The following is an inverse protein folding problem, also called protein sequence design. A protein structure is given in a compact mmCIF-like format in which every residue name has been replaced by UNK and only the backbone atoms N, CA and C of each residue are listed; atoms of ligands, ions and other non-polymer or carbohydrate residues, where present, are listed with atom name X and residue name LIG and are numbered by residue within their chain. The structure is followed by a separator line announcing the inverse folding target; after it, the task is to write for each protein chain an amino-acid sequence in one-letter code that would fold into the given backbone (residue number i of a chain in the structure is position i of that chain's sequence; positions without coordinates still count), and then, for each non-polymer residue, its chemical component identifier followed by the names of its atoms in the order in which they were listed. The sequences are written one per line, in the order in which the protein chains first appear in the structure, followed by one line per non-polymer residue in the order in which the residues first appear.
data_IF_481740231574
#
_entry.id   IF_481740231574
#
_cell.length_a   1.000
_cell.length_b   1.000
_cell.length_c   1.000
_cell.angle_alpha   90.00
_cell.angle_beta   90.00
_cell.angle_gamma   90.00
#
_symmetry.space_group_name_H-M   'P 1'
#
loop_
_entity.id
_entity.type
_entity.pdbx_description
1 polymer ?
#
# COMPACT_ATOMS: atom_id res chain seq x y z
N UNK A 1 9.09 -0.03 12.41
CA UNK A 1 8.06 1.12 12.45
C UNK A 1 6.88 0.57 12.84
N UNK A 2 5.26 1.70 12.94
CA UNK A 2 4.61 1.25 13.05
C UNK A 2 3.48 2.43 12.74
N UNK A 3 2.09 2.72 12.30
CA UNK A 3 1.54 3.13 11.78
C UNK A 3 -0.25 3.06 12.59
N UNK A 4 -0.99 4.82 12.32
CA UNK A 4 -1.89 4.08 12.82
C UNK A 4 -3.45 4.74 11.93
N UNK A 5 -2.52 5.41 10.66
CA UNK A 5 -3.48 5.67 9.50
C UNK A 5 -3.21 4.33 8.57
N UNK A 6 -3.84 3.43 8.00
CA UNK A 6 -4.14 2.66 7.46
C UNK A 6 -3.44 3.23 5.74
N UNK A 7 -4.37 4.64 5.21
CA UNK A 7 -3.79 4.83 4.15
C UNK A 7 -2.39 5.84 4.05
N UNK A 8 -1.76 6.25 5.21
CA UNK A 8 -0.49 6.86 5.22
C UNK A 8 0.52 6.20 5.74
N UNK A 9 0.19 5.79 7.07
CA UNK A 9 1.18 5.11 7.72
C UNK A 9 1.72 3.95 7.09
N UNK A 10 0.57 2.87 6.39
CA UNK A 10 0.73 1.41 6.84
C UNK A 10 1.03 1.02 5.02
N UNK A 11 2.24 1.01 5.18
CA UNK A 11 2.72 0.22 3.72
C UNK A 11 3.29 -0.74 4.06
N UNK A 12 3.72 -2.05 3.29
CA UNK A 12 4.49 -3.56 3.33
C UNK A 12 5.67 -2.97 3.70
N UNK A 13 6.67 -2.56 3.14
CA UNK A 13 7.85 -1.91 3.68
C UNK A 13 8.26 -0.68 3.76
N UNK A 14 9.04 0.47 4.06
CA UNK A 14 9.22 1.59 4.21
C UNK A 14 10.66 1.79 4.98
N UNK A 15 11.50 2.54 4.63
CA UNK A 15 12.85 3.25 4.63
C UNK A 15 12.48 4.44 5.14
N UNK A 16 12.26 5.53 5.86
CA UNK A 16 13.01 6.87 5.47
C UNK A 16 13.90 7.29 6.40
N UNK A 17 14.79 7.97 5.67
CA UNK A 17 16.16 8.34 6.28
C UNK A 17 15.92 10.09 5.86
N UNK A 18 16.46 10.47 7.44
CA UNK A 18 16.37 11.77 7.88
C UNK A 18 17.64 12.26 8.04
N UNK A 19 17.54 13.75 7.92
CA UNK A 19 18.81 14.40 7.79
C UNK A 19 18.64 16.38 8.41
N UNK A 20 19.74 16.74 8.81
CA UNK A 20 19.31 17.70 8.86
C UNK A 20 20.04 18.97 8.07
N UNK A 21 19.36 20.12 6.99
CA UNK A 21 20.21 20.67 6.33
C UNK A 21 20.19 21.70 6.74
N UNK A 22 20.34 22.32 6.79
CA UNK A 22 21.21 24.57 7.64
C UNK A 22 19.79 24.07 9.07
N UNK A 23 18.72 24.87 9.05
CA UNK A 23 17.68 24.96 9.67
C UNK A 23 16.18 24.18 9.67
N UNK A 24 16.44 23.30 8.93
CA UNK A 24 15.07 21.98 8.16
C UNK A 24 15.56 20.45 8.66
N UNK A 25 14.56 19.69 9.14
CA UNK A 25 14.76 18.62 8.66
C UNK A 25 14.26 17.84 7.99
N UNK A 26 15.04 17.25 7.05
CA UNK A 26 14.83 16.43 5.66
C UNK A 26 14.33 15.02 5.28
N UNK A 27 13.32 14.60 5.22
CA UNK A 27 13.07 13.53 5.40
C UNK A 27 12.70 13.04 4.17
N UNK A 28 13.78 11.64 3.41
CA UNK A 28 14.00 11.15 2.13
C UNK A 28 13.04 9.48 2.43
N UNK A 29 11.69 9.66 1.93
CA UNK A 29 10.99 8.66 2.22
C UNK A 29 10.84 7.60 0.89
N UNK A 30 11.07 6.47 1.13
CA UNK A 30 10.78 4.92 0.33
C UNK A 30 9.79 4.01 0.54
N UNK A 31 9.02 3.93 0.15
CA UNK A 31 7.94 2.89 0.42
C UNK A 31 7.58 1.85 -0.46
N UNK A 32 7.37 0.98 -0.06
CA UNK A 32 6.67 -0.05 -1.43
C UNK A 32 5.43 -0.56 -1.28
N UNK A 33 4.61 -0.78 -1.98
CA UNK A 33 3.18 -1.04 -2.18
C UNK A 33 2.93 -2.54 -3.10
N UNK A 34 2.36 -3.46 -2.20
CA UNK A 34 2.53 -5.19 -3.18
C UNK A 34 1.41 -4.68 -3.97
N UNK A 35 1.66 -5.23 -4.85
CA UNK A 35 1.23 -4.95 -6.77
C UNK A 35 -0.01 -6.63 -6.32
N UNK A 36 -1.20 -7.11 -7.17
CA UNK A 36 -1.53 -7.93 -7.42
C UNK A 36 -1.25 -9.27 -7.84
N UNK A 37 -0.11 -9.47 -8.47
CA UNK A 37 0.55 -9.81 -9.27
C UNK A 37 1.88 -10.14 -8.49
N UNK A 38 1.87 -9.80 -7.29
CA UNK A 38 3.10 -10.09 -6.46
C UNK A 38 4.50 -9.44 -6.80
N UNK A 39 4.08 -8.53 -7.64
CA UNK A 39 5.73 -7.52 -7.43
C UNK A 39 5.08 -6.39 -6.64
N UNK A 40 5.73 -5.00 -6.99
CA UNK A 40 5.89 -3.74 -6.18
C UNK A 40 5.96 -2.82 -6.55
N UNK A 41 5.34 -1.63 -6.08
CA UNK A 41 5.30 -0.72 -6.61
C UNK A 41 6.59 0.36 -5.43
N UNK A 42 7.67 1.05 -6.22
CA UNK A 42 8.43 1.57 -5.22
C UNK A 42 7.96 3.04 -5.31
N UNK A 43 7.90 3.41 -4.38
CA UNK A 43 7.33 5.07 -4.10
C UNK A 43 8.64 6.31 -3.18
N UNK A 44 8.88 7.13 -3.94
CA UNK A 44 9.88 8.15 -3.17
C UNK A 44 9.16 9.77 -2.81
N UNK A 45 9.40 10.21 -1.57
CA UNK A 45 8.88 11.54 -1.50
C UNK A 45 10.12 12.26 -0.46
N UNK A 46 10.16 13.12 -0.60
CA UNK A 46 11.36 14.81 0.17
C UNK A 46 10.34 15.09 0.90
N UNK A 47 10.41 15.36 2.31
CA UNK A 47 9.53 16.47 2.86
C UNK A 47 10.51 17.22 3.75
N UNK A 48 10.13 18.87 3.86
CA UNK A 48 11.12 19.02 4.51
C UNK A 48 10.17 19.93 5.74
N UNK A 49 10.69 19.70 7.35
CA UNK A 49 10.62 19.96 8.37
C UNK A 49 11.26 21.29 9.08
N UNK A 50 10.39 22.71 9.28
CA UNK A 50 10.53 23.38 10.23
C UNK A 50 10.25 23.35 11.26
N UNK A 51 11.49 23.19 11.99
CA UNK A 51 10.88 23.10 13.61
C UNK A 51 10.36 24.42 14.28
N UNK A 52 9.14 24.05 15.25
CA UNK A 52 8.55 25.34 15.69
C UNK A 52 9.96 26.39 16.90
N UNK A 53 9.83 27.61 16.96
CA UNK A 53 10.87 28.14 17.45
C UNK A 53 10.54 27.87 19.29
N UNK A 54 9.41 28.02 19.12
CA UNK A 54 8.92 28.04 20.68
C UNK A 54 8.58 26.69 21.41
N UNK A 55 8.02 25.83 20.48
CA UNK A 55 8.15 24.39 20.83
C UNK A 55 8.90 22.99 19.63
N UNK A 56 10.09 22.82 20.32
CA UNK A 56 10.76 21.91 19.88
C UNK A 56 10.43 20.81 19.55
N UNK A 57 9.11 20.10 20.01
CA UNK A 57 8.86 18.85 19.74
C UNK A 57 7.65 19.26 18.27
N UNK A 58 7.56 20.72 18.12
CA UNK A 58 6.29 20.35 17.18
C UNK A 58 7.36 21.12 15.82
N UNK A 59 7.06 20.32 14.18
CA UNK A 59 7.70 20.39 12.93
C UNK A 59 6.29 20.49 12.19
N UNK A 60 6.90 21.82 11.31
CA UNK A 60 5.97 22.02 10.08
C UNK A 60 6.38 21.60 8.89
N UNK A 61 5.69 20.93 8.26
CA UNK A 61 6.17 20.41 6.86
C UNK A 61 5.02 21.28 6.24
N UNK A 62 4.88 22.66 4.80
CA UNK A 62 4.19 23.34 4.70
C UNK A 62 4.62 23.51 3.41
N UNK A 63 4.10 24.30 2.51
CA UNK A 63 3.86 25.35 1.11
C UNK A 63 4.60 23.96 0.14
N UNK A 64 4.38 22.77 0.50
CA UNK A 64 4.36 22.07 -0.67
C UNK A 64 3.92 22.06 -2.05
N UNK A 65 4.37 21.40 -3.12
CA UNK A 65 3.80 22.26 -4.70
C UNK A 65 2.67 21.10 -4.94
N UNK A 66 2.90 20.04 -4.49
CA UNK A 66 2.31 18.75 -5.39
C UNK A 66 0.86 18.89 -3.72
N UNK A 67 -0.13 18.40 -4.80
CA UNK A 67 -1.61 18.51 -3.80
C UNK A 67 -1.45 19.85 -2.54
N UNK A 68 -1.03 20.39 -2.36
CA UNK A 68 -0.22 21.69 -1.55
C UNK A 68 -0.68 20.73 -0.26
N UNK A 69 -0.16 19.92 0.01
CA UNK A 69 -0.22 19.30 1.24
C UNK A 69 0.74 19.50 2.50
N UNK A 70 0.33 19.60 3.78
CA UNK A 70 0.43 20.24 4.58
C UNK A 70 0.23 19.20 6.21
N UNK A 71 1.81 18.92 6.70
CA UNK A 71 1.73 18.02 8.20
C UNK A 71 2.47 18.64 9.15
N UNK A 72 1.42 18.95 10.12
CA UNK A 72 2.23 19.52 11.46
C UNK A 72 2.42 18.56 12.35
N UNK A 73 3.61 17.93 12.39
CA UNK A 73 4.46 16.84 13.42
C UNK A 73 4.39 17.06 14.88
N UNK A 74 4.05 16.18 15.90
CA UNK A 74 3.95 16.70 17.09
C UNK A 74 4.69 15.12 17.98
N UNK A 75 6.20 15.39 18.66
CA UNK A 75 7.12 14.53 19.11
C UNK A 75 6.30 14.42 20.43
N UNK A 76 5.80 13.50 20.45
CA UNK A 76 5.17 12.91 21.86
C UNK A 76 5.90 12.16 22.36
N UNK A 77 6.65 11.57 22.39
CA UNK A 77 7.61 10.59 22.58
C UNK A 77 9.04 10.28 21.96
N UNK A 78 10.50 10.48 22.66
CA UNK A 78 11.38 9.72 21.71
C UNK A 78 12.55 9.38 22.58
N UNK A 79 13.27 8.51 22.11
CA UNK A 79 14.49 8.09 22.40
C UNK A 79 15.83 8.25 21.55
N UNK A 80 16.69 8.56 21.62
CA UNK A 80 17.82 9.11 20.91
C UNK A 80 18.94 9.24 21.70
N UNK A 81 19.73 7.41 21.85
CA UNK A 81 20.63 7.57 22.55
C UNK A 81 21.77 6.63 21.25
N UNK A 82 21.99 6.84 20.25
CA UNK A 82 22.54 6.06 19.30
C UNK A 82 22.45 4.51 19.10
N UNK A 83 21.26 3.94 19.90
CA UNK A 83 21.24 2.56 20.20
C UNK A 83 20.10 2.33 19.20
N UNK A 84 19.80 0.45 19.20
CA UNK A 84 18.93 -0.09 18.13
C UNK A 84 17.51 0.27 18.58
N UNK A 85 17.25 0.00 19.86
CA UNK A 85 15.72 0.78 20.67
C UNK A 85 15.84 2.41 20.51
N UNK A 86 16.08 3.01 19.87
CA UNK A 86 15.70 4.21 19.53
C UNK A 86 14.45 4.62 18.64
N UNK A 87 13.87 5.57 18.72
CA UNK A 87 12.83 5.76 18.55
C UNK A 87 12.46 7.36 18.54
N UNK A 88 11.71 7.71 17.32
CA UNK A 88 10.81 8.94 17.30
C UNK A 88 9.40 8.60 17.47
N UNK A 89 8.69 9.19 18.58
CA UNK A 89 6.47 8.86 17.99
C UNK A 89 5.93 10.09 17.79
N UNK A 90 5.34 10.19 17.01
CA UNK A 90 4.76 11.82 16.05
C UNK A 90 3.61 10.94 16.35
N UNK A 91 2.63 12.21 16.75
CA UNK A 91 1.61 12.38 16.22
C UNK A 91 1.87 13.25 14.90
N UNK A 92 0.55 13.31 13.78
CA UNK A 92 0.28 14.00 12.77
C UNK A 92 -0.93 14.89 12.58
N UNK A 93 -0.93 15.94 12.27
CA UNK A 93 -2.24 16.12 11.68
C UNK A 93 -2.28 17.04 10.28
N UNK A 94 -2.68 16.59 9.26
CA UNK A 94 -2.44 17.25 7.83
C UNK A 94 -3.80 17.95 7.19
N UNK A 95 -3.42 18.54 6.18
CA UNK A 95 -4.56 18.65 5.13
C UNK A 95 -3.91 18.93 3.58
N UNK A 96 -4.69 18.68 2.87
CA UNK A 96 -4.24 18.74 1.10
C UNK A 96 -4.98 19.03 0.48
N UNK A 97 -5.30 19.19 -0.79
CA UNK A 97 -6.52 19.78 -1.52
C UNK A 97 -7.94 19.31 -1.53
N UNK A 98 -7.27 17.89 -1.42
CA UNK A 98 -8.89 16.85 -1.23
C UNK A 98 -9.24 16.50 -0.36
N UNK A 99 -8.53 16.53 1.40
CA UNK A 99 -8.75 16.55 2.36
C UNK A 99 -8.26 16.77 3.81
N UNK A 100 -8.73 18.00 4.28
CA UNK A 100 -8.54 19.16 5.62
C UNK A 100 -8.43 18.35 6.50
N UNK A 101 -7.93 18.32 7.12
CA UNK A 101 -7.79 17.62 8.73
C UNK A 101 -7.70 16.18 9.01
N UNK A 102 -6.97 15.18 7.82
CA UNK A 102 -6.47 13.92 8.52
C UNK A 102 -5.47 14.22 9.16
N UNK A 103 -5.17 12.69 9.74
CA UNK A 103 -4.11 12.65 10.82
C UNK A 103 -3.92 11.40 10.89
N UNK A 104 -2.92 11.06 12.22
CA UNK A 104 -2.44 9.95 12.16
C UNK A 104 -1.37 9.35 13.38
N UNK A 105 -0.81 8.70 13.13
CA UNK A 105 0.68 8.71 14.39
C UNK A 105 1.60 7.47 13.79
N UNK A 106 2.53 8.02 13.86
CA UNK A 106 3.83 6.68 13.25
C UNK A 106 4.85 6.93 14.23
N UNK A 107 5.51 5.62 14.02
CA UNK A 107 6.27 5.34 15.16
C UNK A 107 7.56 5.23 14.24
N UNK A 108 8.64 5.86 14.40
CA UNK A 108 9.88 5.52 13.51
C UNK A 108 11.31 5.06 14.74
N UNK A 109 11.48 3.84 13.60
CA UNK A 109 12.56 2.50 14.55
C UNK A 109 14.05 2.53 14.29
N UNK A 110 14.74 2.90 14.95
CA UNK A 110 16.16 2.21 14.24
C UNK A 110 16.53 1.12 13.81
N UNK A 111 15.93 0.11 14.45
CA UNK A 111 15.82 -1.36 14.17
C UNK A 111 14.94 -1.38 12.95
N UNK A 112 14.82 -2.47 12.40
CA UNK A 112 13.95 -2.88 11.02
C UNK A 112 12.16 -3.11 11.57
N UNK A 113 12.45 -3.75 13.01
CA UNK A 113 11.28 -4.79 13.72
C UNK A 113 11.23 -3.68 14.99
N UNK A 114 9.98 -3.04 15.78
CA UNK A 114 9.56 -2.66 16.79
C UNK A 114 9.96 -3.46 17.61
N UNK A 115 11.29 -3.00 18.87
CA UNK A 115 11.79 -3.81 19.82
C UNK A 115 10.37 -3.82 20.47
N UNK A 116 10.42 -4.43 21.38
CA UNK A 116 9.04 -5.05 22.58
C UNK A 116 9.58 -4.21 23.60
N UNK A 117 11.32 -3.66 24.08
CA UNK A 117 11.76 -3.24 25.01
C UNK A 117 10.92 -1.62 25.41
N UNK A 118 10.42 -1.13 23.94
CA UNK A 118 9.83 0.41 23.82
C UNK A 118 8.25 0.41 24.21
N UNK A 119 7.97 -0.50 23.81
CA UNK A 119 6.55 -0.71 23.67
C UNK A 119 5.89 -0.21 25.09
N UNK A 120 6.04 -0.66 26.53
CA UNK A 120 5.61 0.18 27.02
C UNK A 120 5.48 1.59 27.63
N UNK A 121 6.52 1.91 27.43
CA UNK A 121 6.77 3.79 27.12
C UNK A 121 5.80 4.13 25.71
N UNK A 122 6.07 3.54 24.69
CA UNK A 122 4.70 4.30 24.21
C UNK A 122 3.42 3.82 24.25
N UNK A 123 3.35 2.86 24.59
CA UNK A 123 1.42 2.84 24.96
C UNK A 123 1.13 3.77 25.68
N UNK A 124 2.19 4.59 26.99
CA UNK A 124 2.24 5.50 28.00
C UNK A 124 1.99 6.80 26.94
N UNK A 125 2.64 6.81 26.41
CA UNK A 125 3.14 8.77 25.02
C UNK A 125 1.57 8.36 23.87
N UNK A 126 1.25 7.26 23.63
CA UNK A 126 -0.09 7.05 23.14
C UNK A 126 -1.39 7.48 23.82
N UNK A 127 -1.22 6.88 25.17
CA UNK A 127 -2.47 7.01 26.05
C UNK A 127 -2.22 8.79 26.55
N UNK A 128 -1.52 8.89 26.41
CA UNK A 128 -1.52 11.05 27.21
C UNK A 128 -2.14 11.81 26.06
N UNK A 129 -1.98 11.18 25.08
CA UNK A 129 -2.71 11.83 23.64
C UNK A 129 -3.96 11.25 23.49
N UNK A 130 -4.88 10.47 24.25
CA UNK A 130 -5.80 9.66 23.98
C UNK A 130 -5.70 8.55 22.63
N UNK A 131 -4.88 7.83 22.74
CA UNK A 131 -4.76 6.93 21.44
C UNK A 131 -4.15 5.70 22.43
N UNK A 132 -4.33 4.78 21.71
CA UNK A 132 -4.01 3.26 22.14
C UNK A 132 -3.43 2.82 21.28
N UNK A 133 -1.79 2.44 21.85
CA UNK A 133 -0.98 2.05 20.57
C UNK A 133 -1.04 0.35 19.74
N UNK A 134 -2.11 -0.45 20.76
CA UNK A 134 -2.67 -1.86 19.98
C UNK A 134 -2.86 -1.98 19.17
N UNK A 135 -4.01 -0.61 18.77
CA UNK A 135 -4.56 -0.31 17.24
C UNK A 135 -3.38 -0.12 16.27
N UNK A 136 -1.92 0.30 16.58
CA UNK A 136 -1.32 0.57 15.17
C UNK A 136 -0.94 -0.51 14.46
N UNK A 137 -0.65 -0.36 13.25
CA UNK A 137 -0.21 -1.42 12.26
C UNK A 137 1.04 -1.64 12.49
N UNK A 138 1.66 -2.43 13.08
CA UNK A 138 3.03 -2.68 12.90
C UNK A 138 3.48 -2.78 11.15
N UNK A 139 4.60 -2.45 10.49
CA UNK A 139 5.28 -2.56 9.44
C UNK A 139 6.42 -4.07 9.70
N UNK A 140 5.81 -4.68 8.83
CA UNK A 140 6.53 -6.07 8.32
C UNK A 140 8.19 -5.86 7.66
N UNK A 141 8.10 -5.17 7.03
CA UNK A 141 9.35 -5.06 6.32
C UNK A 141 9.72 -6.00 5.52
N UNK A 142 9.00 -7.01 5.22
CA UNK A 142 9.80 -8.41 4.67
C UNK A 142 9.58 -8.69 3.07
N UNK A 143 9.61 -7.15 2.66
CA UNK A 143 9.48 -7.47 1.09
C UNK A 143 10.73 -7.42 0.81
N UNK A 144 10.61 -8.63 -0.11
CA UNK A 144 11.89 -9.64 -0.85
C UNK A 144 12.76 -8.04 -1.93
N UNK A 145 13.21 -8.29 -3.33
CA UNK A 145 13.62 -8.02 -3.65
C UNK A 145 12.53 -8.37 -4.81
N UNK A 146 12.32 -7.11 -5.73
CA UNK A 146 11.36 -7.16 -6.89
C UNK A 146 11.41 -8.44 -7.44
N UNK A 147 10.48 -9.34 -7.49
CA UNK A 147 10.24 -10.75 -8.65
C UNK A 147 10.67 -10.17 -10.33
N UNK A 148 11.49 -11.17 -10.44
CA UNK A 148 11.15 -11.03 -12.02
C UNK A 148 9.70 -10.74 -12.79
N UNK A 149 9.60 -10.20 -14.17
CA UNK A 149 8.55 -10.43 -14.79
C UNK A 149 8.30 -11.50 -14.89
N UNK A 150 8.60 -12.15 -15.77
CA UNK A 150 8.15 -13.64 -16.15
C UNK A 150 8.06 -14.91 -15.20
N UNK A 151 8.04 -14.60 -13.28
CA UNK A 151 7.73 -15.02 -12.39
C UNK A 151 6.24 -14.67 -11.93
N UNK A 152 5.92 -13.40 -12.26
CA UNK A 152 4.85 -12.64 -11.70
C UNK A 152 3.79 -13.11 -12.23
N UNK A 153 3.71 -12.79 -14.28
CA UNK A 153 3.09 -13.47 -15.19
C UNK A 153 2.68 -14.67 -14.53
N UNK A 154 3.64 -16.00 -14.88
CA UNK A 154 2.92 -17.83 -14.50
C UNK A 154 2.51 -17.59 -13.15
N UNK A 155 2.90 -16.67 -11.76
CA UNK A 155 2.19 -16.52 -10.73
C UNK A 155 0.72 -15.97 -10.71
N UNK A 156 0.36 -15.08 -11.51
CA UNK A 156 -0.93 -14.66 -12.33
C UNK A 156 -1.68 -15.66 -12.95
N UNK A 157 -0.82 -16.19 -13.87
CA UNK A 157 -2.03 -17.23 -14.52
C UNK A 157 -1.89 -18.42 -13.71
N UNK A 158 -1.06 -19.44 -12.45
CA UNK A 158 -1.32 -20.00 -11.84
C UNK A 158 -2.57 -19.89 -10.79
N UNK A 159 -3.04 -18.52 -10.29
CA UNK A 159 -3.78 -18.02 -9.59
C UNK A 159 -5.06 -17.56 -10.00
N UNK A 160 -5.08 -17.32 -11.47
CA UNK A 160 -5.81 -17.45 -12.23
C UNK A 160 -6.75 -19.32 -12.52
N UNK A 161 -5.88 -19.89 -12.68
CA UNK A 161 -6.58 -21.34 -12.94
C UNK A 161 -7.25 -21.63 -11.58
N UNK A 162 -6.63 -21.56 -10.59
CA UNK A 162 -7.18 -22.17 -9.12
C UNK A 162 -8.48 -21.29 -9.41
N UNK A 163 -8.75 -20.13 -9.62
CA UNK A 163 -9.92 -19.52 -9.03
C UNK A 163 -10.66 -19.92 -10.63
N UNK A 164 -10.82 -20.22 -11.63
CA UNK A 164 -11.59 -20.86 -12.04
C UNK A 164 -12.02 -22.08 -11.85
N UNK A 165 -10.51 -23.44 -11.60
CA UNK A 165 -11.40 -24.41 -11.02
C UNK A 165 -12.41 -24.58 -9.42
N UNK A 166 -12.01 -23.30 -8.53
CA UNK A 166 -13.34 -23.06 -8.03
C UNK A 166 -14.64 -23.00 -8.46
N UNK A 167 -15.11 -21.74 -9.28
CA UNK A 167 -15.92 -21.27 -9.76
C UNK A 167 -16.69 -22.04 -10.48
N UNK A 168 -15.89 -23.31 -11.39
CA UNK A 168 -16.80 -24.10 -12.31
C UNK A 168 -17.37 -25.58 -11.03
N UNK A 169 -16.24 -25.55 -10.05
CA UNK A 169 -17.16 -26.51 -8.69
C UNK A 169 -18.09 -26.07 -7.96
N UNK A 170 -17.88 -24.92 -7.67
CA UNK A 170 -19.26 -23.83 -6.68
C UNK A 170 -20.56 -23.66 -7.66
N UNK A 171 -20.24 -23.66 -9.22
CA UNK A 171 -21.16 -23.97 -10.58
C UNK A 171 -21.87 -25.05 -10.49
N UNK A 172 -21.40 -25.96 -10.28
CA UNK A 172 -21.57 -27.59 -10.42
C UNK A 172 -22.39 -28.11 -9.06
N UNK A 173 -22.05 -27.59 -8.07
CA UNK A 173 -22.87 -27.68 -6.57
C UNK A 173 -24.24 -26.95 -6.68
N UNK A 174 -24.06 -25.96 -7.02
CA UNK A 174 -25.24 -24.54 -7.32
C UNK A 174 -25.91 -25.36 -8.60
N UNK A 175 -25.79 -25.72 -9.47
CA UNK A 175 -26.37 -26.43 -10.43
C UNK A 175 -27.45 -28.07 -10.06
N UNK A 176 -26.62 -28.66 -9.20
CA UNK A 176 -27.42 -30.04 -8.47
C UNK A 176 -28.42 -29.60 -7.27
N UNK A 177 -28.04 -28.20 -7.04
CA UNK A 177 -29.32 -27.29 -6.41
C UNK A 177 -30.46 -27.74 -6.55
N UNK A 178 -30.49 -26.51 -8.04
CA UNK A 178 -31.22 -25.64 -8.22
C UNK A 178 -32.21 -25.57 -9.34
N UNK A 179 -32.64 -26.70 -10.24
CA UNK A 179 -32.81 -27.47 -11.43
C UNK A 179 -34.11 -27.00 -11.81
N UNK A 180 -34.91 -25.37 -11.17
CA UNK A 180 -36.08 -25.32 -11.51
C UNK A 180 -36.81 -23.69 -11.75
N UNK A 181 -35.88 -22.61 -11.75
CA UNK A 181 -36.06 -21.04 -12.08
C UNK A 181 -34.94 -20.42 -13.11
N UNK A 182 -34.59 -20.93 -14.19
CA UNK A 182 -33.07 -20.57 -14.72
C UNK A 182 -33.39 -19.66 -16.09
N UNK A 183 -34.92 -18.89 -16.76
CA UNK A 183 -35.22 -18.32 -17.70
C UNK A 183 -34.73 -16.85 -17.16
N UNK A 184 -35.06 -16.49 -16.22
CA UNK A 184 -34.46 -14.84 -15.58
C UNK A 184 -33.01 -14.84 -15.21
N UNK A 185 -32.50 -15.48 -14.62
CA UNK A 185 -31.25 -15.80 -14.21
C UNK A 185 -30.11 -15.79 -15.32
N UNK A 186 -30.23 -16.35 -16.78
CA UNK A 186 -29.60 -16.30 -17.80
C UNK A 186 -29.23 -14.59 -17.96
N UNK A 187 -30.27 -14.05 -18.73
CA UNK A 187 -30.25 -12.30 -18.53
C UNK A 187 -28.96 -11.61 -17.72
N UNK A 188 -29.37 -12.08 -16.39
CA UNK A 188 -28.58 -11.14 -15.31
C UNK A 188 -27.18 -12.02 -15.02
N UNK A 189 -26.65 -13.16 -15.41
CA UNK A 189 -25.84 -14.20 -16.09
C UNK A 189 -24.64 -13.16 -16.83
N UNK A 190 -25.60 -13.03 -18.16
CA UNK A 190 -24.77 -12.40 -18.92
C UNK A 190 -24.13 -11.36 -18.85
N UNK A 191 -25.50 -9.86 -17.84
CA UNK A 191 -24.86 -8.75 -17.65
C UNK A 191 -23.70 -8.69 -16.58
N UNK A 192 -23.64 -9.66 -15.54
CA UNK A 192 -22.37 -10.15 -14.78
C UNK A 192 -20.92 -10.00 -15.57
N UNK A 193 -21.14 -10.62 -16.95
CA UNK A 193 -20.31 -11.41 -17.65
C UNK A 193 -19.24 -10.17 -18.06
N UNK A 194 -20.41 -9.24 -18.71
CA UNK A 194 -20.04 -8.49 -19.65
C UNK A 194 -19.70 -7.02 -18.35
N UNK A 195 -20.04 -6.77 -17.03
CA UNK A 195 -19.61 -5.96 -16.33
C UNK A 195 -18.05 -6.27 -16.25
N UNK A 196 -18.17 -7.82 -15.66
CA UNK A 196 -16.98 -8.50 -15.31
C UNK A 196 -15.42 -8.38 -16.67
N UNK A 197 -15.69 -8.33 -17.56
CA UNK A 197 -15.11 -8.03 -18.39
C UNK A 197 -14.02 -6.33 -19.16
N UNK A 198 -15.78 -5.50 -18.79
CA UNK A 198 -15.22 -4.28 -18.55
C UNK A 198 -14.17 -3.77 -17.66
N UNK A 199 -13.95 -4.42 -16.16
CA UNK A 199 -13.45 -4.13 -14.79
C UNK A 199 -11.98 -4.67 -15.37
N UNK A 200 -11.71 -6.14 -15.72
CA UNK A 200 -10.38 -6.76 -16.79
C UNK A 200 -9.60 -5.88 -16.99
N UNK A 201 -10.18 -5.03 -18.11
CA UNK A 201 -10.08 -4.21 -19.24
C UNK A 201 -9.01 -3.11 -18.45
N UNK A 202 -9.75 -2.48 -17.45
CA UNK A 202 -9.46 -1.74 -16.38
C UNK A 202 -7.78 -2.21 -15.69
N UNK A 203 -8.03 -3.49 -15.27
CA UNK A 203 -6.78 -3.48 -14.13
C UNK A 203 -5.99 -4.05 -15.49
N UNK A 204 -6.01 -4.52 -16.48
CA UNK A 204 -4.44 -5.03 -17.40
C UNK A 204 -4.26 -3.48 -17.79
N UNK A 205 -5.21 -2.63 -17.57
CA UNK A 205 -4.50 -0.65 -18.39
C UNK A 205 -3.57 -0.44 -17.07
N UNK A 206 -4.16 -1.03 -16.14
CA UNK A 206 -3.31 -0.21 -14.56
C UNK A 206 -1.95 -0.81 -14.85
N UNK A 207 -2.16 -2.39 -15.05
CA UNK A 207 -1.09 -3.35 -15.13
C UNK A 207 0.34 -2.52 -16.03
N UNK A 208 -0.12 -2.20 -17.50
CA UNK A 208 0.54 -1.75 -18.21
C UNK A 208 1.09 -0.03 -17.50
N UNK A 209 0.38 0.23 -17.33
CA UNK A 209 0.63 1.84 -16.40
C UNK A 209 1.85 1.79 -15.76
N UNK A 210 2.09 0.44 -14.84
CA UNK A 210 2.86 0.57 -13.97
C UNK A 210 4.21 0.17 -14.18
N UNK A 211 4.14 -0.13 -15.33
CA UNK A 211 5.67 -0.85 -15.76
C UNK A 211 6.38 0.45 -15.90
N UNK A 212 7.87 -0.22 -15.66
CA UNK A 212 9.02 0.80 -15.85
C UNK A 212 9.25 0.60 -17.40
N UNK A 213 10.47 1.64 -18.05
CA UNK A 213 10.27 1.39 -19.54
C UNK A 213 11.63 0.37 -19.57
N UNK A 214 11.79 -0.25 -18.69
CA UNK A 214 13.04 -1.53 -19.07
C UNK A 214 12.16 -2.39 -18.87
N UNK A 215 11.05 -2.86 -18.35
CA UNK A 215 10.36 -3.89 -17.94
C UNK A 215 9.41 -4.38 -19.32
N UNK A 216 9.15 -2.47 -19.88
CA UNK A 216 8.14 -2.64 -21.35
C UNK A 216 9.22 -2.99 -22.93
N UNK A 217 10.42 -2.49 -22.02
CA UNK A 217 11.62 -3.17 -23.19
C UNK A 217 11.56 -4.29 -23.25
N UNK A 218 11.90 -5.35 -21.88
CA UNK A 218 11.62 -6.87 -21.78
C UNK A 218 10.42 -7.72 -22.40
N UNK A 219 9.05 -6.75 -22.50
CA UNK A 219 7.62 -7.60 -23.21
C UNK A 219 7.81 -7.19 -24.53
N UNK A 220 8.61 -6.52 -25.02
CA UNK A 220 8.68 -6.44 -26.11
C UNK A 220 9.81 -7.09 -26.57
N UNK A 221 11.01 -7.09 -26.41
CA UNK A 221 12.07 -8.39 -26.58
C UNK A 221 11.42 -10.09 -26.76
N UNK A 222 10.21 -10.18 -25.57
CA UNK A 222 9.88 -10.91 -25.60
C UNK A 222 8.75 -11.39 -26.34
N UNK A 223 8.78 -10.93 -27.64
CA UNK A 223 7.74 -10.41 -28.65
C UNK A 223 6.42 -10.99 -28.92
N UNK A 224 6.19 -10.68 -27.30
CA UNK A 224 4.29 -10.63 -26.70
C UNK A 224 4.02 -8.97 -26.99
N UNK A 225 3.20 -9.50 -28.07
CA UNK A 225 2.13 -8.37 -28.37
C UNK A 225 0.81 -8.66 -27.44
N UNK A 226 0.61 -6.94 -26.98
CA UNK A 226 -0.32 -6.67 -25.56
C UNK A 226 -1.72 -7.52 -26.24
N UNK A 227 -1.25 -7.87 -27.19
CA UNK A 227 -2.74 -8.98 -27.81
C UNK A 227 -2.44 -9.78 -27.25
N UNK A 228 -1.39 -11.26 -26.93
CA UNK A 228 -0.93 -11.93 -26.33
C UNK A 228 -1.36 -12.35 -25.40
N UNK A 229 -0.59 -11.22 -24.80
CA UNK A 229 -0.79 -10.61 -23.39
C UNK A 229 -2.43 -10.76 -22.53
N UNK A 230 -3.05 -10.18 -23.21
CA UNK A 230 -4.45 -9.74 -23.33
C UNK A 230 -5.40 -11.47 -23.29
N UNK A 231 -4.64 -12.65 -24.43
CA UNK A 231 -5.02 -13.71 -24.54
C UNK A 231 -4.86 -14.57 -23.31
N UNK A 232 -3.78 -14.21 -22.88
CA UNK A 232 -3.29 -14.88 -21.94
C UNK A 232 -3.94 -14.75 -20.10
N UNK A 233 -4.53 -13.31 -19.61
CA UNK A 233 -4.84 -12.97 -18.80
C UNK A 233 -6.33 -12.66 -18.76
N UNK A 234 -7.04 -12.57 -20.07
CA UNK A 234 -8.26 -12.72 -20.02
C UNK A 234 -9.48 -14.01 -19.63
N UNK A 235 -8.67 -14.55 -19.33
CA UNK A 235 -8.95 -16.04 -18.73
C UNK A 235 -8.95 -15.93 -17.36
N UNK A 236 -7.79 -15.14 -16.64
CA UNK A 236 -7.25 -15.22 -15.20
C UNK A 236 -7.69 -14.55 -13.93
N UNK A 237 -8.67 -13.49 -14.40
CA UNK A 237 -9.41 -12.33 -12.89
C UNK A 237 -10.36 -12.42 -12.36
N UNK A 238 -10.05 -12.38 -11.17
CA UNK A 238 -11.71 -12.45 -10.23
C UNK A 238 -11.95 -11.62 -9.71
N UNK A 239 -13.35 -11.81 -9.68
CA UNK A 239 -14.13 -10.88 -9.06
C UNK A 239 -13.77 -10.30 -7.69
N UNK A 240 -12.93 -8.98 -7.23
CA UNK A 240 -13.41 -8.72 -5.89
C UNK A 240 -14.72 -7.65 -5.83
N UNK A 241 -15.89 -7.94 -5.31
CA UNK A 241 -17.11 -6.94 -5.14
C UNK A 241 -16.64 -6.02 -4.13
N UNK A 242 -16.39 -5.08 -4.17
CA UNK A 242 -16.52 -4.19 -2.96
C UNK A 242 -17.50 -3.77 -3.02
N UNK A 243 -18.01 -4.00 -1.58
CA UNK A 243 -19.37 -3.97 -0.65
C UNK A 243 -20.14 -4.40 -0.79
#
# INVERSE_FOLDING_TARGET
SSGLNPTFDTFDCQLHEFRVEGDKLIANLTWRIRTPDSGFFTRTAIQRFVQDPAQPAILYNHDNEFLHYQDDWYIISSKVENKEDDYIFVYYRGRNDAWDGYGGAVLYTRSKVVPESIVPELERAAKSVGRDFSTFIRTDNTCGPEPPLVERIEKTVEQGEKTIIREVQEIEGEIEGEVKELEEEEVTLFKRLTDGLMEVKQDLMNFFQGLSKEEMELLDQMNMEATEVEKVFSRALPIRKLR
#
